data_IF_603930368659
#
_entry.id   IF_603930368659
#
_cell.length_a   1.000
_cell.length_b   1.000
_cell.length_c   1.000
_cell.angle_alpha   90.00
_cell.angle_beta   90.00
_cell.angle_gamma   90.00
#
_symmetry.space_group_name_H-M   'P 1'
#
loop_
_entity.id
_entity.type
_entity.pdbx_description
1 polymer ?
#
# COMPACT_ATOMS: atom_id res chain seq x y z
N UNK A 1 -28.35 -9.51 52.46
CA UNK A 1 -28.91 -10.40 51.41
C UNK A 1 -28.86 -9.69 50.29
N UNK A 2 -29.84 -9.07 49.98
CA UNK A 2 -30.52 -8.41 49.04
C UNK A 2 -29.57 -7.23 47.70
N UNK A 3 -28.41 -6.94 48.80
CA UNK A 3 -27.51 -5.87 47.96
C UNK A 3 -26.45 -6.60 47.43
N UNK A 4 -26.24 -7.81 48.05
CA UNK A 4 -24.67 -8.72 47.29
C UNK A 4 -25.66 -9.46 45.72
N UNK A 5 -26.63 -9.86 46.20
CA UNK A 5 -26.88 -10.25 44.44
C UNK A 5 -27.33 -9.57 43.54
N UNK A 6 -27.63 -8.12 43.71
CA UNK A 6 -27.81 -6.88 42.57
C UNK A 6 -26.42 -6.98 42.02
N UNK A 7 -24.91 -6.86 42.70
CA UNK A 7 -23.86 -6.44 42.92
C UNK A 7 -23.06 -7.91 42.09
N UNK A 8 -23.23 -9.02 41.77
CA UNK A 8 -23.33 -10.25 40.77
C UNK A 8 -24.13 -9.73 39.52
N UNK A 9 -25.37 -9.82 39.94
CA UNK A 9 -25.98 -9.28 38.33
C UNK A 9 -25.23 -8.74 37.87
N UNK A 10 -24.89 -7.30 38.31
CA UNK A 10 -23.84 -6.60 37.34
C UNK A 10 -22.92 -7.01 37.10
N UNK A 11 -22.12 -7.32 37.82
CA UNK A 11 -20.90 -7.88 36.99
C UNK A 11 -21.14 -8.95 36.15
N UNK A 12 -22.17 -9.69 35.84
CA UNK A 12 -22.43 -10.92 35.23
C UNK A 12 -22.69 -9.98 33.73
N UNK A 13 -23.50 -9.05 34.06
CA UNK A 13 -23.55 -8.33 32.66
C UNK A 13 -22.94 -7.31 31.97
N UNK A 14 -21.84 -7.53 32.77
CA UNK A 14 -20.65 -6.51 32.25
C UNK A 14 -19.60 -7.32 31.73
N UNK A 15 -19.42 -8.44 32.27
CA UNK A 15 -18.63 -9.61 31.93
C UNK A 15 -19.25 -10.00 30.45
N UNK A 16 -20.89 -10.33 30.07
CA UNK A 16 -21.39 -10.69 29.19
C UNK A 16 -21.62 -9.49 28.10
N UNK A 17 -21.62 -8.23 28.28
CA UNK A 17 -20.99 -7.02 27.14
C UNK A 17 -19.46 -7.29 26.97
N UNK A 18 -18.74 -7.50 28.03
CA UNK A 18 -17.29 -7.70 27.39
C UNK A 18 -17.04 -8.43 26.45
N UNK A 19 -17.31 -9.57 26.78
CA UNK A 19 -17.84 -11.21 25.88
C UNK A 19 -18.16 -10.86 24.28
N UNK A 20 -19.25 -10.23 24.38
CA UNK A 20 -20.20 -9.70 23.05
C UNK A 20 -19.09 -8.70 22.23
N UNK A 21 -18.43 -7.72 22.68
CA UNK A 21 -17.29 -7.07 21.80
C UNK A 21 -16.41 -7.65 21.26
N UNK A 22 -15.96 -8.99 21.73
CA UNK A 22 -15.10 -9.82 21.38
C UNK A 22 -15.66 -10.94 20.00
N UNK A 23 -16.30 -10.31 19.73
CA UNK A 23 -17.56 -11.63 18.63
C UNK A 23 -17.86 -11.36 17.26
N UNK A 24 -17.72 -9.80 16.70
CA UNK A 24 -17.42 -9.85 15.49
C UNK A 24 -16.28 -10.80 14.65
N UNK A 25 -17.04 -11.20 13.75
CA UNK A 25 -16.49 -12.08 12.97
C UNK A 25 -15.48 -10.94 12.29
N UNK A 26 -14.16 -10.87 12.64
CA UNK A 26 -13.54 -10.36 11.32
C UNK A 26 -13.64 -10.32 9.69
N UNK A 27 -14.36 -10.03 9.43
CA UNK A 27 -14.98 -10.42 8.15
C UNK A 27 -13.57 -9.63 7.29
N UNK A 28 -12.85 -10.99 6.85
CA UNK A 28 -11.98 -10.32 6.00
C UNK A 28 -11.94 -9.29 5.10
N UNK A 29 -11.04 -8.25 4.63
CA UNK A 29 -11.09 -7.23 3.80
C UNK A 29 -9.87 -7.35 2.92
N UNK A 30 -9.77 -6.67 1.92
CA UNK A 30 -8.66 -6.37 0.97
C UNK A 30 -8.32 -5.12 0.47
N UNK A 31 -7.14 -4.99 -0.05
CA UNK A 31 -6.72 -3.58 -0.93
C UNK A 31 -6.25 -4.34 -2.11
N UNK A 32 -5.61 -3.32 -3.32
CA UNK A 32 -5.43 -3.93 -4.19
C UNK A 32 -3.70 -2.43 -4.57
N UNK A 33 -2.94 -2.60 -4.58
CA UNK A 33 -1.71 -2.02 -5.28
C UNK A 33 -1.05 -2.22 -6.90
N UNK A 34 -1.60 -1.28 -7.64
CA UNK A 34 -0.82 -1.30 -8.96
C UNK A 34 0.21 -0.06 -9.01
N UNK A 35 0.62 -0.02 -10.31
CA UNK A 35 1.69 0.94 -10.73
C UNK A 35 1.87 1.60 -11.50
N UNK A 36 2.58 2.38 -12.42
CA UNK A 36 3.60 2.72 -13.31
C UNK A 36 1.75 2.46 -14.04
N UNK A 37 1.02 3.04 -13.83
CA UNK A 37 -0.20 2.97 -15.59
C UNK A 37 0.26 4.23 -16.65
N UNK A 38 1.11 4.91 -16.63
CA UNK A 38 1.07 5.92 -17.49
C UNK A 38 0.21 6.47 -18.37
N UNK A 39 0.44 6.85 -19.90
CA UNK A 39 -0.74 7.13 -20.53
C UNK A 39 -1.16 5.90 -21.23
N UNK A 40 -0.98 4.67 -20.82
CA UNK A 40 -1.51 3.26 -20.88
C UNK A 40 -3.16 3.01 -20.57
N UNK A 41 -3.95 3.84 -20.61
CA UNK A 41 -5.70 3.94 -20.02
C UNK A 41 -5.85 2.27 -20.26
N UNK A 42 -6.05 2.04 -21.67
CA UNK A 42 -6.57 0.41 -22.23
C UNK A 42 -6.12 -0.72 -21.13
N UNK A 43 -5.15 -0.79 -21.07
CA UNK A 43 -4.22 -1.50 -20.03
C UNK A 43 -4.39 -1.43 -18.50
N UNK A 44 -4.95 0.06 -18.17
CA UNK A 44 -4.99 0.38 -16.74
C UNK A 44 -6.57 -0.16 -16.48
N UNK A 45 -7.28 0.25 -17.90
CA UNK A 45 -8.79 -0.20 -17.36
C UNK A 45 -8.79 -1.61 -17.41
N UNK A 46 -8.49 -2.62 -18.16
CA UNK A 46 -8.23 -4.25 -18.15
C UNK A 46 -8.01 -4.31 -16.26
N UNK A 47 -6.52 -3.71 -15.93
CA UNK A 47 -6.27 -4.35 -14.35
C UNK A 47 -7.72 -4.02 -13.67
N UNK A 48 -8.21 -2.92 -13.66
CA UNK A 48 -9.19 -2.33 -13.11
C UNK A 48 -10.36 -3.09 -13.00
N UNK A 49 -10.69 -3.48 -13.78
CA UNK A 49 -11.53 -4.65 -14.39
C UNK A 49 -11.49 -5.85 -13.50
N UNK A 50 -9.93 -6.57 -13.79
CA UNK A 50 -9.51 -7.56 -13.17
C UNK A 50 -9.56 -7.16 -11.56
N UNK A 51 -9.29 -6.10 -11.01
CA UNK A 51 -9.85 -6.10 -9.62
C UNK A 51 -10.72 -6.18 -8.99
N UNK A 52 -11.74 -5.36 -10.08
CA UNK A 52 -13.31 -5.64 -9.66
C UNK A 52 -14.09 -6.93 -9.89
N UNK A 53 -13.69 -7.70 -11.04
CA UNK A 53 -14.56 -8.52 -11.28
C UNK A 53 -13.84 -9.89 -10.52
N UNK A 54 -12.47 -9.76 -10.31
CA UNK A 54 -11.90 -11.05 -9.49
C UNK A 54 -11.76 -12.30 -10.59
N UNK A 55 -11.45 -11.88 -11.95
CA UNK A 55 -11.93 -13.33 -12.62
C UNK A 55 -10.74 -14.17 -12.72
N UNK A 56 -9.30 -13.63 -12.14
CA UNK A 56 -8.18 -15.25 -12.12
C UNK A 56 -8.77 -15.68 -10.99
N UNK A 57 -9.47 -15.65 -9.89
CA UNK A 57 -10.11 -16.09 -8.62
C UNK A 57 -9.15 -16.99 -7.91
N UNK A 58 -9.08 -17.09 -6.70
CA UNK A 58 -8.16 -18.01 -5.70
C UNK A 58 -8.82 -18.99 -4.79
N UNK A 59 -7.93 -19.89 -4.21
CA UNK A 59 -8.59 -20.49 -2.75
C UNK A 59 -7.28 -20.11 -1.73
N UNK A 60 -7.41 -19.39 -0.56
CA UNK A 60 -8.76 -18.80 -0.17
C UNK A 60 -9.59 -17.63 -1.22
N UNK A 61 -10.43 -17.85 -1.07
CA UNK A 61 -11.00 -16.65 -1.85
C UNK A 61 -10.92 -15.04 -1.23
N UNK A 62 -9.97 -14.42 -2.23
CA UNK A 62 -9.90 -12.74 -1.44
C UNK A 62 -11.02 -11.94 -1.91
N UNK A 63 -11.35 -11.25 -0.53
CA UNK A 63 -12.89 -10.37 -0.43
C UNK A 63 -12.70 -9.36 -1.90
N UNK A 64 -13.66 -8.32 -1.87
CA UNK A 64 -13.53 -7.11 -2.80
C UNK A 64 -12.68 -6.49 -2.32
N UNK A 65 -11.87 -5.70 -3.23
CA UNK A 65 -11.16 -4.48 -2.47
C UNK A 65 -11.69 -3.54 -2.15
N UNK A 66 -11.13 -3.29 -1.01
CA UNK A 66 -12.14 -1.78 -0.48
C UNK A 66 -11.55 -0.65 -0.98
N UNK A 67 -9.78 -0.85 -1.12
CA UNK A 67 -8.75 0.16 -1.23
C UNK A 67 -8.09 0.23 -2.81
N UNK A 68 -7.54 0.93 -3.39
CA UNK A 68 -6.94 0.87 -4.70
C UNK A 68 -5.78 2.01 -4.47
N UNK A 69 -4.72 0.95 -4.04
CA UNK A 69 -3.42 2.33 -4.05
C UNK A 69 -2.98 1.80 -5.88
N UNK A 70 -2.22 3.24 -6.39
CA UNK A 70 -1.50 3.37 -7.41
C UNK A 70 0.31 3.70 -6.92
N UNK A 71 1.16 3.20 -6.97
CA UNK A 71 2.32 3.34 -6.27
C UNK A 71 3.14 4.69 -7.21
N UNK A 72 2.52 5.15 -7.96
CA UNK A 72 3.23 6.61 -8.66
C UNK A 72 3.01 6.19 -10.63
N UNK A 73 3.43 7.33 -10.40
CA UNK A 73 3.32 7.41 -12.77
C UNK A 73 2.03 6.99 -12.92
N UNK A 74 1.04 8.25 -12.99
CA UNK A 74 -0.17 8.22 -12.99
C UNK A 74 -0.59 9.05 -14.41
N UNK A 75 1.10 9.62 -14.92
CA UNK A 75 0.78 10.79 -15.98
C UNK A 75 0.09 10.43 -17.13
N UNK A 76 -1.21 10.84 -17.82
CA UNK A 76 -1.80 11.85 -16.86
C UNK A 76 -2.76 11.67 -15.55
N UNK A 77 -2.58 11.84 -14.36
CA UNK A 77 -3.12 11.83 -13.57
C UNK A 77 -4.79 11.30 -13.49
N UNK A 78 -5.43 12.96 -13.86
CA UNK A 78 -6.72 13.28 -14.36
C UNK A 78 -7.52 12.11 -15.10
N UNK A 79 -6.72 11.61 -16.24
CA UNK A 79 -7.28 10.60 -17.23
C UNK A 79 -7.31 9.05 -16.45
N UNK A 80 -6.47 8.46 -15.72
CA UNK A 80 -6.33 7.62 -14.83
C UNK A 80 -7.34 7.78 -14.10
N UNK A 81 -7.52 8.53 -13.47
CA UNK A 81 -8.38 9.23 -12.09
C UNK A 81 -9.70 8.68 -12.82
N UNK A 82 -10.24 9.45 -13.77
CA UNK A 82 -11.14 9.01 -14.62
C UNK A 82 -11.75 8.04 -15.06
N UNK A 83 -10.61 7.22 -15.71
CA UNK A 83 -10.71 5.72 -15.91
C UNK A 83 -11.18 4.98 -15.02
N UNK A 84 -11.00 5.03 -13.80
CA UNK A 84 -11.04 4.17 -12.45
C UNK A 84 -12.32 4.76 -12.39
N UNK A 85 -12.77 5.86 -11.97
CA UNK A 85 -14.39 6.34 -11.89
C UNK A 85 -15.10 5.63 -13.15
N UNK A 86 -15.11 5.26 -14.18
CA UNK A 86 -15.88 4.65 -14.93
C UNK A 86 -15.87 3.19 -14.82
N UNK A 87 -14.41 2.61 -14.31
CA UNK A 87 -14.82 1.33 -13.89
C UNK A 87 -15.45 0.94 -12.84
N UNK A 88 -15.80 1.45 -11.88
CA UNK A 88 -16.05 1.98 -10.90
C UNK A 88 -17.55 2.84 -10.76
N UNK A 89 -18.59 2.92 -10.97
CA UNK A 89 -19.65 4.25 -11.69
C UNK A 89 -20.38 4.08 -10.20
N UNK A 90 -20.45 3.55 -9.40
CA UNK A 90 -21.40 3.13 -8.18
C UNK A 90 -20.80 3.75 -7.36
N UNK A 91 -20.95 4.97 -6.35
CA UNK A 91 -19.98 5.21 -5.66
C UNK A 91 -20.39 4.39 -3.79
N UNK A 92 -20.80 3.65 -4.04
CA UNK A 92 -21.49 3.31 -2.87
C UNK A 92 -20.56 1.64 -2.61
N UNK A 93 -20.46 1.50 -3.95
CA UNK A 93 -19.56 0.03 -4.07
C UNK A 93 -17.92 0.37 -4.91
N UNK A 94 -17.51 1.64 -4.67
CA UNK A 94 -16.47 2.16 -5.14
C UNK A 94 -15.35 2.10 -3.98
N UNK A 95 -14.44 1.39 -4.77
CA UNK A 95 -13.06 1.42 -3.95
C UNK A 95 -12.22 2.58 -3.14
N UNK A 96 -11.66 2.93 -2.17
CA UNK A 96 -11.16 4.09 -1.98
C UNK A 96 -9.90 4.19 -3.17
N UNK A 97 -9.15 5.34 -3.68
CA UNK A 97 -8.33 5.64 -4.70
C UNK A 97 -6.98 6.49 -4.10
N UNK A 98 -5.88 5.15 -3.61
CA UNK A 98 -4.73 6.46 -2.84
C UNK A 98 -3.88 6.78 -4.31
N UNK A 99 -3.79 7.76 -4.52
CA UNK A 99 -2.49 8.06 -5.19
C UNK A 99 -0.98 8.37 -4.33
N UNK A 100 0.07 7.82 -4.81
CA UNK A 100 1.34 7.96 -4.70
C UNK A 100 2.18 8.93 -6.05
N UNK A 101 2.72 9.85 -5.68
CA UNK A 101 3.65 10.33 -6.37
C UNK A 101 4.63 10.02 -6.76
N UNK A 102 5.07 9.37 -8.30
CA UNK A 102 6.00 9.27 -8.81
C UNK A 102 7.14 10.09 -9.73
N UNK A 103 8.06 9.80 -10.08
CA UNK A 103 8.64 11.39 -11.01
C UNK A 103 7.76 11.31 -12.07
N UNK A 104 7.45 10.72 -12.63
CA UNK A 104 6.56 11.06 -14.13
C UNK A 104 5.18 12.66 -13.44
N UNK A 105 4.97 12.25 -12.64
CA UNK A 105 3.58 13.31 -11.57
C UNK A 105 4.71 14.43 -11.76
N UNK A 106 5.70 14.41 -11.22
CA UNK A 106 6.70 15.29 -10.26
C UNK A 106 7.31 16.25 -11.53
N UNK A 107 8.06 15.55 -12.14
CA UNK A 107 8.69 16.27 -12.95
C UNK A 107 8.81 16.49 -14.04
N UNK A 108 8.20 15.70 -15.06
CA UNK A 108 7.23 16.13 -16.45
C UNK A 108 6.39 16.82 -16.44
N UNK A 109 5.41 17.34 -16.11
CA UNK A 109 4.09 18.38 -15.57
C UNK A 109 3.34 18.64 -14.24
N UNK A 110 3.91 19.35 -13.78
CA UNK A 110 3.62 20.02 -12.38
C UNK A 110 2.28 19.69 -11.96
N UNK A 111 1.45 20.43 -13.81
CA UNK A 111 -0.55 20.10 -13.75
C UNK A 111 -0.86 19.19 -13.26
N UNK A 112 0.12 17.49 -13.07
CA UNK A 112 -0.43 16.43 -12.76
C UNK A 112 -0.16 16.39 -11.12
N UNK A 113 0.79 17.13 -10.29
CA UNK A 113 0.76 17.26 -9.14
C UNK A 113 -0.71 17.59 -8.51
N UNK A 114 -1.04 18.80 -9.34
CA UNK A 114 -2.29 19.90 -9.15
C UNK A 114 -3.50 18.73 -9.23
N UNK A 115 -3.39 17.83 -10.00
CA UNK A 115 -5.00 17.10 -10.02
C UNK A 115 -5.01 16.21 -9.09
N UNK A 116 -3.61 15.41 -8.67
CA UNK A 116 -3.49 14.80 -7.52
C UNK A 116 -4.14 15.49 -6.62
N UNK A 117 -3.42 16.80 -5.74
CA UNK A 117 -3.34 17.57 -4.97
C UNK A 117 -4.85 18.22 -4.74
N UNK A 118 -5.83 18.58 -5.75
CA UNK A 118 -7.01 19.20 -5.79
C UNK A 118 -7.76 18.77 -6.00
N UNK A 119 -7.77 16.85 -6.16
CA UNK A 119 -8.78 16.82 -7.26
C UNK A 119 -9.47 15.20 -6.19
N UNK A 120 -7.80 14.37 -6.67
CA UNK A 120 -7.85 13.09 -6.09
C UNK A 120 -8.00 12.81 -4.57
N UNK A 121 -7.03 13.41 -3.58
CA UNK A 121 -6.98 13.22 -2.07
C UNK A 121 -7.67 14.10 -1.53
N UNK A 122 -8.68 15.09 -2.13
CA UNK A 122 -9.42 16.07 -1.40
C UNK A 122 -11.07 14.85 -1.50
N UNK A 123 -11.19 14.15 -2.55
CA UNK A 123 -12.05 13.25 -2.79
C UNK A 123 -11.85 11.61 -2.20
N UNK A 124 -11.02 11.56 -1.38
CA UNK A 124 -10.93 10.16 -0.19
C UNK A 124 -11.24 11.09 0.86
N UNK A 125 -12.54 10.21 1.73
CA UNK A 125 -12.87 10.20 3.15
C UNK A 125 -11.79 10.02 4.26
N UNK A 126 -11.51 10.55 4.80
CA UNK A 126 -10.81 10.03 6.12
C UNK A 126 -8.94 10.21 5.59
N UNK A 127 -8.85 10.56 4.70
CA UNK A 127 -7.32 11.36 4.11
C UNK A 127 -7.15 12.34 5.51
N UNK A 128 -5.93 12.02 5.82
CA UNK A 128 -5.29 13.09 6.83
C UNK A 128 -3.81 13.34 6.46
N UNK A 129 -4.21 14.68 5.75
CA UNK A 129 -3.06 15.37 5.12
C UNK A 129 -1.96 16.02 6.54
N UNK A 130 -0.65 16.02 5.94
CA UNK A 130 0.33 17.06 6.82
C UNK A 130 -0.24 18.18 6.84
N UNK A 131 -0.27 18.39 5.94
CA UNK A 131 -0.86 19.96 5.37
C UNK A 131 -1.93 20.39 4.24
N UNK A 132 -2.72 21.16 4.00
CA UNK A 132 -3.59 21.15 3.07
C UNK A 132 -2.94 21.19 1.25
N UNK A 133 -1.90 21.46 1.12
CA UNK A 133 -1.04 21.36 -0.02
C UNK A 133 -0.41 19.98 0.05
N UNK A 134 0.18 19.02 0.99
CA UNK A 134 0.62 17.83 0.85
C UNK A 134 0.20 17.12 -0.11
N UNK A 135 0.65 15.93 -1.10
CA UNK A 135 0.53 15.18 -1.57
C UNK A 135 1.30 13.39 -0.45
N UNK A 136 1.28 13.87 0.72
CA UNK A 136 1.66 12.72 1.94
C UNK A 136 0.33 13.38 3.04
N UNK A 137 -0.14 11.76 3.14
CA UNK A 137 -1.29 11.32 3.87
C UNK A 137 -1.50 9.93 4.35
N UNK A 138 -2.02 9.88 5.24
CA UNK A 138 -2.59 8.89 6.04
C UNK A 138 -4.11 8.53 5.60
N UNK A 139 -4.48 7.23 5.74
CA UNK A 139 -6.00 6.76 6.05
C UNK A 139 -5.76 5.89 7.21
N UNK A 140 -7.21 5.84 7.89
CA UNK A 140 -7.05 4.75 8.66
C UNK A 140 -8.50 4.15 7.68
N UNK A 141 -8.28 2.29 7.59
CA UNK A 141 -9.49 1.65 6.91
C UNK A 141 -9.50 0.38 7.87
N UNK A 142 -10.49 0.29 8.55
CA UNK A 142 -10.58 -0.60 9.41
C UNK A 142 -9.65 -0.99 10.60
N UNK A 143 -8.76 -2.25 10.30
CA UNK A 143 -7.59 -2.61 11.30
C UNK A 143 -6.51 -1.45 10.78
N UNK A 144 -6.48 -1.59 10.02
CA UNK A 144 -5.12 -1.13 9.16
C UNK A 144 -5.03 0.49 8.80
N UNK A 145 -4.29 0.81 8.41
CA UNK A 145 -3.24 2.32 8.42
C UNK A 145 -2.75 2.57 7.34
N UNK A 146 -2.57 2.89 6.18
CA UNK A 146 -2.25 3.22 4.85
C UNK A 146 -1.81 4.54 4.86
N UNK A 147 -0.26 4.98 4.77
CA UNK A 147 0.58 6.16 4.52
C UNK A 147 1.39 6.57 3.17
N UNK A 148 1.04 7.52 2.67
CA UNK A 148 1.09 7.60 1.15
C UNK A 148 2.61 8.64 1.74
N UNK A 149 3.64 8.70 1.04
CA UNK A 149 4.70 9.74 1.35
C UNK A 149 5.11 9.61 0.13
N UNK A 150 4.88 11.28 -0.24
CA UNK A 150 5.56 11.86 -0.86
C UNK A 150 6.57 12.23 -0.80
N UNK A 151 8.16 11.12 -1.55
CA UNK A 151 9.13 11.49 -2.06
C UNK A 151 9.76 12.03 -2.72
N UNK A 152 9.17 13.48 -3.16
CA UNK A 152 9.29 14.13 -4.61
C UNK A 152 9.43 15.61 -4.32
N UNK A 153 8.15 16.00 -3.63
CA UNK A 153 8.02 17.31 -3.16
C UNK A 153 9.09 17.78 -1.61
N UNK A 154 8.13 18.00 -0.70
CA UNK A 154 8.79 18.56 0.78
C UNK A 154 9.46 17.59 1.91
N UNK A 155 8.64 16.41 1.28
CA UNK A 155 9.36 15.15 2.52
C UNK A 155 10.17 14.19 1.64
N UNK A 156 10.31 14.90 0.33
CA UNK A 156 11.45 13.94 -0.34
C UNK A 156 12.26 14.67 -1.51
N UNK A 157 13.12 13.95 -2.06
CA UNK A 157 13.91 14.64 -3.46
C UNK A 157 13.99 13.62 -4.51
N UNK A 158 13.51 13.23 -5.58
CA UNK A 158 13.91 12.50 -6.60
C UNK A 158 14.08 10.96 -6.36
N UNK A 159 12.43 10.66 -5.68
CA UNK A 159 12.27 9.67 -4.83
C UNK A 159 13.00 9.17 -3.61
N UNK A 160 13.46 10.19 -2.94
CA UNK A 160 14.40 9.76 -1.88
C UNK A 160 14.42 10.55 -0.45
N UNK A 161 13.16 9.53 0.03
CA UNK A 161 12.79 10.41 1.58
C UNK A 161 13.89 10.77 2.33
N UNK A 162 13.51 12.18 2.48
CA UNK A 162 14.47 13.08 3.50
C UNK A 162 14.35 12.95 5.02
N UNK A 163 15.29 13.10 6.28
CA UNK A 163 14.41 13.53 7.41
C UNK A 163 13.65 13.61 7.73
N UNK A 164 12.95 14.92 7.46
CA UNK A 164 11.64 15.42 7.83
C UNK A 164 10.72 14.05 7.24
N UNK A 165 10.90 13.72 5.83
CA UNK A 165 10.03 12.60 5.54
C UNK A 165 10.06 11.23 6.56
N UNK A 166 11.13 11.47 6.62
CA UNK A 166 11.37 10.00 7.97
C UNK A 166 10.39 10.16 9.27
N UNK A 167 10.84 11.41 9.82
CA UNK A 167 10.13 12.13 11.07
C UNK A 167 8.52 12.01 10.89
N UNK A 168 7.90 12.30 9.92
CA UNK A 168 6.60 12.67 9.69
C UNK A 168 6.03 11.02 9.41
N UNK A 169 7.03 10.21 8.65
CA UNK A 169 6.52 8.72 8.69
C UNK A 169 6.38 7.79 9.79
N UNK A 170 7.38 8.30 10.50
CA UNK A 170 7.29 7.92 12.34
C UNK A 170 6.32 8.45 13.08
N UNK A 171 5.92 9.68 12.64
CA UNK A 171 4.75 9.66 13.75
C UNK A 171 3.11 9.79 12.89
N UNK A 172 3.24 9.43 11.56
CA UNK A 172 2.29 9.01 10.91
C UNK A 172 2.20 7.63 11.40
N UNK A 173 3.08 6.53 12.43
CA UNK A 173 3.35 4.96 12.13
C UNK A 173 2.59 5.27 13.97
N UNK A 174 3.55 6.27 14.20
CA UNK A 174 2.98 6.15 16.28
C UNK A 174 1.83 6.71 16.61
N UNK A 175 1.43 7.53 15.99
CA UNK A 175 0.08 8.16 15.77
C UNK A 175 -1.21 7.66 15.99
N UNK A 176 -1.11 6.18 15.05
CA UNK A 176 -2.16 5.62 14.99
C UNK A 176 -2.46 4.70 16.28
N UNK A 177 -3.92 4.64 16.44
CA UNK A 177 -4.21 4.30 17.10
C UNK A 177 -4.51 2.83 17.40
N UNK A 178 -4.71 2.07 18.83
CA UNK A 178 -4.78 0.75 19.60
C UNK A 178 -5.58 -0.19 18.23
N UNK A 179 -6.38 0.49 17.79
CA UNK A 179 -7.12 -0.50 16.95
C UNK A 179 -6.91 -0.56 15.84
N UNK A 180 -5.58 0.02 15.33
CA UNK A 180 -4.25 -0.18 14.29
C UNK A 180 -3.86 -1.02 13.98
N UNK A 181 -3.65 -2.34 14.01
CA UNK A 181 -2.84 -3.56 14.24
C UNK A 181 -1.85 -3.67 13.26
N UNK A 182 -2.75 -2.72 11.70
CA UNK A 182 -1.35 -3.19 10.65
C UNK A 182 -1.24 -2.02 9.87
N UNK A 183 0.25 -1.43 9.67
CA UNK A 183 0.62 -0.41 8.78
C UNK A 183 1.61 -0.48 7.57
N UNK A 184 0.33 -0.46 6.65
CA UNK A 184 1.17 -0.43 5.47
C UNK A 184 1.99 0.95 4.93
N UNK A 185 3.15 0.83 3.81
CA UNK A 185 3.43 2.52 3.65
C UNK A 185 3.78 2.24 2.12
N UNK A 186 3.52 3.22 0.96
CA UNK A 186 3.72 3.69 -0.28
C UNK A 186 4.12 4.60 -0.28
N UNK A 187 5.54 4.41 -1.10
CA UNK A 187 6.00 5.25 -1.99
C UNK A 187 6.66 4.92 -3.68
N UNK A 188 7.39 6.10 -4.13
CA UNK A 188 7.14 4.93 -5.67
C UNK A 188 8.50 4.38 -6.09
N UNK A 189 9.75 4.89 -5.16
CA UNK A 189 10.80 4.26 -5.75
C UNK A 189 11.53 3.84 -4.88
N UNK A 190 11.55 2.15 -5.41
CA UNK A 190 12.38 1.24 -3.90
C UNK A 190 13.59 1.63 -3.47
N UNK A 191 13.37 1.11 -1.76
CA UNK A 191 14.83 0.97 -1.11
C UNK A 191 15.77 -0.03 -2.04
N UNK A 192 15.53 -1.02 -2.30
CA UNK A 192 16.14 -1.94 -2.64
C UNK A 192 16.03 -2.94 -3.75
N UNK A 193 15.68 -1.71 -5.10
CA UNK A 193 15.41 -2.28 -6.39
C UNK A 193 15.96 -3.71 -6.75
N UNK A 194 15.03 -4.30 -7.53
CA UNK A 194 16.04 -5.78 -8.53
C UNK A 194 15.73 -5.86 -9.62
N UNK A 195 15.03 -5.26 -10.47
CA UNK A 195 14.84 -5.40 -12.16
C UNK A 195 16.10 -4.09 -12.76
N UNK A 196 15.00 -2.65 -12.39
CA UNK A 196 15.49 -1.44 -12.93
C UNK A 196 16.00 -0.32 -12.05
N UNK A 197 16.38 0.18 -12.11
CA UNK A 197 16.94 1.43 -11.68
C UNK A 197 17.93 1.18 -10.19
N UNK A 198 18.59 0.20 -10.73
CA UNK A 198 19.87 -0.61 -9.37
C UNK A 198 20.93 0.06 -8.81
N UNK A 199 20.77 1.44 -9.18
CA UNK A 199 22.05 2.40 -8.83
C UNK A 199 21.40 4.08 -8.41
N UNK A 200 19.97 4.18 -9.02
CA UNK A 200 19.43 5.39 -8.94
C UNK A 200 17.98 5.20 -8.21
N UNK A 201 17.63 4.77 -7.43
CA UNK A 201 16.52 4.95 -6.82
C UNK A 201 16.74 5.36 -5.62
N UNK A 202 15.71 5.26 -4.00
CA UNK A 202 16.12 5.16 -2.87
C UNK A 202 18.00 4.79 -2.46
N UNK A 203 18.11 3.63 -2.68
CA UNK A 203 19.13 2.76 -2.89
C UNK A 203 20.37 3.85 -3.19
N UNK A 204 20.53 4.86 -3.68
CA UNK A 204 21.72 5.35 -4.28
C UNK A 204 22.08 6.40 -2.92
N UNK A 205 21.21 6.43 -1.86
CA UNK A 205 21.15 7.42 -0.87
C UNK A 205 21.21 6.41 0.50
N UNK A 206 22.22 5.53 0.50
CA UNK A 206 22.17 4.16 1.27
C UNK A 206 21.95 4.63 3.02
N UNK A 207 22.86 5.57 3.22
CA UNK A 207 22.52 6.15 4.91
C UNK A 207 21.17 6.75 4.91
N UNK A 208 20.36 7.54 4.31
CA UNK A 208 18.95 7.66 4.37
C UNK A 208 18.12 7.10 4.17
N UNK A 209 18.46 5.73 3.22
CA UNK A 209 17.40 4.35 3.38
C UNK A 209 18.09 3.76 4.63
N UNK A 210 18.62 3.28 4.85
CA UNK A 210 18.95 2.46 6.42
C UNK A 210 18.25 3.21 7.48
N UNK A 211 18.66 4.52 7.28
CA UNK A 211 17.84 4.98 8.81
C UNK A 211 16.65 5.12 8.59
N UNK A 212 15.68 4.82 7.24
CA UNK A 212 14.41 5.07 7.19
C UNK A 212 13.33 3.35 7.62
N UNK A 213 14.79 2.66 6.96
CA UNK A 213 13.93 1.34 6.63
C UNK A 213 14.52 0.83 8.53
N UNK A 214 15.33 1.19 9.03
CA UNK A 214 15.64 0.47 10.62
C UNK A 214 14.62 1.53 11.77
N UNK A 215 13.65 2.14 11.28
CA UNK A 215 12.51 2.96 11.92
C UNK A 215 11.66 2.22 11.55
N UNK A 216 11.50 1.71 10.32
CA UNK A 216 10.29 0.89 9.83
C UNK A 216 10.17 -0.37 10.22
N UNK A 217 11.73 -1.07 10.80
CA UNK A 217 12.09 -1.95 11.19
C UNK A 217 11.36 -2.02 13.06
N UNK A 218 11.95 -0.82 13.71
CA UNK A 218 11.27 -0.73 14.82
C UNK A 218 10.31 -0.70 15.62
N UNK A 219 9.48 -0.50 14.42
CA UNK A 219 8.39 -0.58 15.27
C UNK A 219 7.72 -2.16 14.96
N UNK A 220 8.35 -2.98 14.88
CA UNK A 220 8.22 -4.57 14.88
C UNK A 220 7.38 -4.81 14.01
N UNK A 221 6.17 -5.64 14.46
CA UNK A 221 5.26 -6.52 13.96
C UNK A 221 4.40 -5.30 13.21
N UNK A 222 3.94 -4.20 13.95
CA UNK A 222 3.06 -3.06 13.60
C UNK A 222 3.00 -2.78 12.07
N UNK A 223 4.29 -2.63 11.28
CA UNK A 223 4.84 -2.01 10.33
C UNK A 223 5.01 -3.76 9.15
N UNK A 224 3.78 -3.60 8.15
CA UNK A 224 3.81 -4.98 7.53
C UNK A 224 4.72 -4.94 6.33
N UNK A 225 4.29 -3.85 5.24
CA UNK A 225 4.83 -3.57 4.00
C UNK A 225 5.38 -2.29 3.66
N UNK A 226 5.99 -2.03 3.11
CA UNK A 226 6.52 -0.81 1.68
C UNK A 226 6.03 -1.56 0.06
N UNK A 227 5.19 -0.61 0.01
CA UNK A 227 4.62 -0.60 -1.82
C UNK A 227 5.22 0.49 -2.64
N UNK A 228 5.85 0.00 -3.64
CA UNK A 228 6.69 1.09 -4.91
C UNK A 228 6.46 0.27 -6.06
N UNK A 229 6.80 1.32 -6.83
CA UNK A 229 6.40 1.08 -8.18
C UNK A 229 7.65 1.29 -8.85
N UNK A 230 8.02 2.25 -9.84
CA UNK A 230 9.52 2.58 -10.75
C UNK A 230 10.29 1.39 -11.33
N UNK A 231 10.25 0.39 -10.79
CA UNK A 231 11.13 -1.06 -11.97
C UNK A 231 10.28 -1.41 -12.30
N UNK A 232 9.23 -0.93 -13.21
CA UNK A 232 8.22 -1.85 -13.99
C UNK A 232 8.43 -3.33 -13.85
N UNK A 233 8.75 -3.94 -12.74
CA UNK A 233 8.65 -5.61 -12.37
C UNK A 233 8.05 -5.69 -11.11
N UNK A 234 7.97 -7.00 -10.91
CA UNK A 234 7.52 -7.26 -9.65
C UNK A 234 8.43 -7.98 -9.04
N UNK A 235 8.33 -7.78 -7.68
CA UNK A 235 9.47 -8.20 -6.62
C UNK A 235 8.95 -8.04 -5.80
N UNK A 236 9.20 -9.25 -4.85
CA UNK A 236 9.31 -8.85 -3.14
C UNK A 236 10.39 -9.70 -2.02
N UNK A 237 10.36 -8.82 -1.41
CA UNK A 237 11.74 -9.28 -0.29
C UNK A 237 10.84 -8.46 1.31
N UNK A 238 11.54 -9.36 2.75
CA UNK A 238 11.89 -9.31 3.46
C UNK A 238 12.66 -8.75 3.76
N UNK A 239 13.12 -7.41 4.30
CA UNK A 239 14.30 -6.77 4.76
C UNK A 239 14.41 -7.03 6.62
N UNK A 240 15.29 -7.09 7.18
CA UNK A 240 15.57 -7.01 8.61
C UNK A 240 16.97 -6.06 8.34
N UNK A 241 18.09 -6.18 7.90
CA UNK A 241 19.47 -5.57 7.37
C UNK A 241 19.28 -4.79 6.43
N UNK A 242 19.24 -3.33 6.47
CA UNK A 242 19.14 -2.66 5.10
C UNK A 242 20.70 -2.25 4.86
N UNK A 243 21.24 -2.56 5.87
CA UNK A 243 23.37 -1.99 5.60
C UNK A 243 23.85 -3.76 4.99
N UNK A 244 22.86 -4.76 5.16
CA UNK A 244 23.51 -6.46 4.85
C UNK A 244 23.62 -6.22 3.28
N UNK A 245 25.05 -6.99 3.46
CA UNK A 245 25.35 -7.55 2.03
C UNK A 245 24.28 -8.44 0.85
N UNK A 246 23.42 -9.07 1.66
CA UNK A 246 22.64 -9.62 0.70
C UNK A 246 21.33 -8.70 0.21
N UNK A 247 21.19 -7.78 1.45
CA UNK A 247 19.88 -6.81 0.87
C UNK A 247 20.43 -5.59 0.19
N UNK A 248 21.58 -5.65 -0.28
CA UNK A 248 22.03 -4.59 -0.98
C UNK A 248 22.55 -5.52 -2.58
N UNK A 249 22.68 -6.88 -2.83
CA UNK A 249 23.09 -7.91 -3.70
C UNK A 249 21.79 -7.80 -4.57
N UNK A 250 21.58 -6.97 -5.95
CA UNK A 250 20.34 -6.97 -6.55
C UNK A 250 19.85 -8.83 -7.01
N UNK A 251 20.45 -9.84 -6.74
CA UNK A 251 20.03 -11.03 -7.15
C UNK A 251 19.42 -11.90 -6.39
N UNK A 252 19.51 -11.03 -4.90
CA UNK A 252 19.02 -11.86 -3.99
C UNK A 252 17.23 -11.33 -3.27
N UNK A 253 16.35 -12.05 -3.20
CA UNK A 253 15.52 -11.90 -2.67
C UNK A 253 14.89 -12.11 -1.37
N UNK A 254 15.52 -11.35 0.11
CA UNK A 254 15.61 -11.90 1.46
C UNK A 254 14.03 -12.23 1.73
N UNK A 255 13.63 -12.78 2.60
CA UNK A 255 12.36 -13.49 3.21
C UNK A 255 13.05 -13.23 5.09
N UNK A 256 13.85 -12.29 5.61
CA UNK A 256 14.22 -12.41 6.80
C UNK A 256 12.77 -11.66 7.97
N UNK A 257 13.08 -13.18 9.06
CA UNK A 257 12.13 -12.54 10.25
C UNK A 257 12.46 -11.47 10.81
N UNK A 258 10.97 -11.06 11.05
CA UNK A 258 10.92 -9.51 12.10
C UNK A 258 11.42 -8.61 10.83
N UNK A 259 11.78 -8.93 9.63
CA UNK A 259 11.94 -7.50 9.09
C UNK A 259 10.65 -7.10 8.41
N UNK A 260 10.35 -5.91 7.67
CA UNK A 260 9.91 -5.44 6.89
C UNK A 260 9.84 -5.75 5.38
N UNK A 261 8.41 -6.14 4.74
CA UNK A 261 8.12 -6.57 3.32
C UNK A 261 8.44 -5.09 2.53
N UNK A 262 9.58 -5.47 1.50
CA UNK A 262 9.38 -4.53 0.27
C UNK A 262 8.28 -5.07 -0.87
N UNK A 263 7.55 -4.35 -1.56
CA UNK A 263 7.14 -5.13 -2.53
C UNK A 263 7.06 -3.69 -3.94
N UNK A 264 8.10 -4.48 -4.84
CA UNK A 264 7.61 -3.81 -6.54
C UNK A 264 6.64 -4.11 -7.15
N UNK A 265 5.55 -3.00 -7.52
CA UNK A 265 4.30 -4.14 -7.76
C UNK A 265 4.37 -3.96 -8.74
N UNK A 266 5.18 -4.27 -9.57
CA UNK A 266 5.45 -3.98 -11.25
C UNK A 266 5.18 -2.66 -12.12
N UNK A 267 4.22 -3.19 -12.84
CA UNK A 267 3.84 -2.32 -14.10
C UNK A 267 2.56 -2.27 -14.63
N UNK A 268 1.70 -1.67 -14.80
CA UNK A 268 0.43 -2.01 -15.38
C UNK A 268 0.34 -1.16 -16.47
N UNK A 269 1.21 0.10 -16.92
CA UNK A 269 1.10 0.61 -18.26
C UNK A 269 2.75 0.07 -19.06
N UNK A 270 3.86 0.47 -18.67
CA UNK A 270 5.07 0.30 -19.51
C UNK A 270 5.42 -1.27 -19.15
N UNK A 271 6.32 -2.01 -19.76
CA UNK A 271 6.94 -3.00 -19.78
C UNK A 271 6.12 -4.57 -20.05
N UNK A 272 6.40 -5.51 -20.08
CA UNK A 272 5.82 -6.93 -20.63
C UNK A 272 4.68 -7.59 -19.98
N UNK A 273 4.92 -7.05 -18.79
CA UNK A 273 4.09 -7.79 -17.65
C UNK A 273 2.90 -6.85 -17.06
N UNK A 274 1.89 -7.10 -17.01
CA UNK A 274 1.06 -6.21 -15.93
C UNK A 274 0.80 -7.00 -14.22
N UNK A 275 1.28 -5.89 -13.51
CA UNK A 275 1.11 -6.67 -12.17
C UNK A 275 -0.19 -6.26 -11.59
N UNK A 276 -0.84 -6.95 -10.79
CA UNK A 276 -1.67 -6.12 -10.09
C UNK A 276 -1.13 -6.96 -8.19
N UNK A 277 -0.78 -6.53 -7.44
CA UNK A 277 -0.85 -6.62 -5.78
C UNK A 277 -1.84 -6.56 -5.41
N UNK A 278 -2.75 -7.55 -4.51
CA UNK A 278 -3.50 -8.08 -3.96
C UNK A 278 -2.89 -8.18 -2.17
N UNK A 279 -4.08 -7.51 -1.55
CA UNK A 279 -3.24 -7.74 -0.25
C UNK A 279 -4.86 -7.99 0.85
N UNK A 280 -5.42 -9.03 1.69
CA UNK A 280 -6.24 -9.79 2.23
C UNK A 280 -5.46 -9.31 3.68
N UNK A 281 -6.39 -8.81 4.91
CA UNK A 281 -6.23 -8.76 5.97
C UNK A 281 -7.05 -9.56 6.75
N UNK A 282 -7.03 -10.39 7.24
CA UNK A 282 -8.46 -10.97 8.88
C UNK A 282 -7.50 -10.99 9.71
N UNK A 283 -8.56 -10.39 10.79
CA UNK A 283 -7.78 -10.55 12.13
C UNK A 283 -6.31 -9.62 12.34
N UNK A 284 -5.45 -10.93 12.50
CA UNK A 284 -4.14 -10.27 12.97
C UNK A 284 -3.24 -10.74 11.14
N UNK A 285 -3.96 -11.31 10.63
CA UNK A 285 -3.27 -12.48 9.79
C UNK A 285 -3.33 -11.85 8.44
N UNK A 286 -2.17 -11.42 7.67
CA UNK A 286 -2.40 -10.33 6.38
C UNK A 286 -1.33 -11.00 5.18
N UNK A 287 -2.26 -11.85 4.25
CA UNK A 287 -1.71 -12.24 2.79
C UNK A 287 -2.01 -11.60 1.82
N UNK A 288 -0.97 -12.01 0.57
CA UNK A 288 -0.53 -11.13 -0.07
C UNK A 288 -1.03 -12.29 -1.66
N UNK A 289 -0.86 -11.65 -2.61
CA UNK A 289 -0.83 -12.26 -4.34
C UNK A 289 -0.91 -11.35 -5.18
N UNK A 290 0.18 -11.53 -6.12
CA UNK A 290 0.67 -10.75 -7.46
C UNK A 290 -0.19 -11.54 -8.36
N UNK A 291 -1.03 -11.12 -9.26
CA UNK A 291 -1.76 -11.40 -10.14
C UNK A 291 -1.03 -11.25 -11.43
N UNK A 292 -0.98 -11.72 -12.32
CA UNK A 292 0.24 -11.29 -13.46
C UNK A 292 -0.91 -11.45 -15.22
N UNK A 293 -0.54 -10.59 -16.01
CA UNK A 293 -1.41 -10.33 -17.54
C UNK A 293 0.13 -10.12 -18.29
N UNK A 294 0.03 -10.93 -19.28
CA UNK A 294 1.00 -10.74 -20.55
C UNK A 294 0.71 -9.98 -21.04
N UNK A 295 2.28 -9.22 -22.39
CA UNK A 295 1.79 -8.13 -23.04
C UNK A 295 0.27 -8.21 -23.87
N UNK A 296 0.73 -9.50 -25.12
CA UNK A 296 -0.32 -9.69 -26.03
C UNK A 296 -1.18 -10.05 -25.57
N UNK A 297 -1.80 -10.50 -23.74
CA UNK A 297 -3.37 -10.53 -23.70
C UNK A 297 -2.94 -10.03 -22.10
N UNK A 298 -3.17 -8.84 -22.20
CA UNK A 298 -2.98 -7.71 -21.04
C UNK A 298 -4.61 -7.89 -20.03
N UNK A 299 -5.52 -8.50 -20.78
CA UNK A 299 -6.44 -8.46 -19.77
C UNK A 299 -7.21 -9.79 -19.07
N UNK A 300 -6.11 -11.06 -19.56
CA UNK A 300 -6.16 -12.39 -18.64
C UNK A 300 -5.08 -12.38 -17.75
N UNK A 301 -5.39 -11.86 -16.44
CA UNK A 301 -4.36 -12.47 -15.10
C UNK A 301 -5.10 -13.33 -14.75
N UNK A 302 -3.67 -14.35 -14.19
CA UNK A 302 -3.51 -15.49 -13.51
C UNK A 302 -2.84 -14.88 -12.05
N UNK A 303 -3.10 -15.59 -11.09
CA UNK A 303 -1.76 -15.47 -9.75
C UNK A 303 -0.43 -16.21 -9.92
N UNK A 304 0.61 -15.16 -9.91
CA UNK A 304 1.87 -15.42 -10.18
C UNK A 304 2.28 -15.64 -9.09
N UNK A 305 2.29 -15.39 -7.26
CA UNK A 305 2.68 -15.25 -6.17
C UNK A 305 1.84 -14.98 -5.16
N UNK A 306 2.16 -16.09 -4.25
CA UNK A 306 1.14 -15.82 -3.21
C UNK A 306 2.42 -16.15 -1.64
N UNK A 307 1.77 -15.40 -0.77
CA UNK A 307 2.88 -14.99 0.16
C UNK A 307 2.45 -14.80 1.53
N UNK A 308 2.48 -14.58 2.54
CA UNK A 308 2.31 -14.19 4.11
C UNK A 308 2.73 -13.18 4.15
N UNK A 309 2.61 -11.80 4.80
CA UNK A 309 2.91 -11.12 5.10
C UNK A 309 3.03 -11.03 7.27
N UNK A 310 2.20 -11.79 7.40
CA UNK A 310 2.68 -11.91 9.05
C UNK A 310 1.11 -12.39 9.38
N UNK A 311 1.21 -13.61 10.38
CA UNK A 311 0.41 -14.85 11.22
C UNK A 311 0.02 -14.42 12.31
#
# INVERSE_FOLDING_TARGET
MRRAAALILALLLLCAAAASARGAESSAWGFAVLSDPHRHGAVWRAALREVRDRAAGSLPPYPPVELIAVAGDMDPAAARYRDFLGVFPNPALRPLFLPVIGNHDDEEERAHLGCVRETIIPALPGAVRRHPRACDFHIDHRNARLIVIDAYTELGRKGVINAAGREWAEAAIASAPASIDHVFLLFHEPAFPRSRHLKSSFNAYRRSRDDFWRMLVSHGDRVRAVFSGHTHAYSRMRVLDPAGAAANDPSRFLEEEGGVWQVSCGAVGPGTVRTIVEVRVEGTTVAARALQAGWLRYGRYAVKDRWTLHE
#
